data_IF_502585937227
#
_entry.id   IF_502585937227
#
_cell.length_a   1.000
_cell.length_b   1.000
_cell.length_c   1.000
_cell.angle_alpha   90.00
_cell.angle_beta   90.00
_cell.angle_gamma   90.00
#
_symmetry.space_group_name_H-M   'P 1'
#
loop_
_entity.id
_entity.type
_entity.pdbx_description
1 polymer ?
#
# COMPACT_ATOMS: atom_id res chain seq x y z
N UNK A 1 -19.65 32.67 5.76
CA UNK A 1 -19.38 31.59 6.36
C UNK A 1 -19.52 30.39 5.03
N UNK A 2 -18.47 30.50 3.89
CA UNK A 2 -18.73 28.63 3.45
C UNK A 2 -18.97 27.04 4.34
N UNK A 3 -20.23 26.89 4.74
CA UNK A 3 -19.54 25.49 5.15
C UNK A 3 -18.97 24.57 4.17
N UNK A 4 -17.80 24.38 4.50
CA UNK A 4 -16.40 23.57 3.98
C UNK A 4 -17.21 22.12 3.96
N UNK A 5 -17.52 21.91 3.11
CA UNK A 5 -17.98 20.44 2.97
C UNK A 5 -16.96 19.64 3.40
N UNK A 6 -17.28 18.25 3.91
CA UNK A 6 -16.62 17.52 4.33
C UNK A 6 -15.91 17.16 3.34
N UNK A 7 -14.50 16.25 3.42
CA UNK A 7 -13.76 15.35 1.66
C UNK A 7 -14.86 13.79 1.88
N UNK A 8 -15.05 13.61 0.58
CA UNK A 8 -15.07 12.38 0.57
C UNK A 8 -13.82 11.17 0.34
N UNK A 9 -14.30 10.47 1.88
CA UNK A 9 -13.03 9.25 2.14
C UNK A 9 -13.51 8.06 1.69
N UNK A 10 -12.49 7.49 1.28
CA UNK A 10 -12.27 5.90 0.56
C UNK A 10 -11.46 5.20 1.05
N UNK A 11 -11.80 4.14 1.87
CA UNK A 11 -10.88 3.11 2.73
C UNK A 11 -10.96 1.87 1.70
N UNK A 12 -9.95 1.57 1.62
CA UNK A 12 -9.55 -0.07 0.52
C UNK A 12 -9.14 -0.95 1.87
N UNK A 13 -9.28 -2.42 1.66
CA UNK A 13 -8.92 -3.22 2.23
C UNK A 13 -8.75 -4.22 1.38
N UNK A 14 -7.85 -5.03 0.96
CA UNK A 14 -7.64 -6.20 -0.06
C UNK A 14 -7.73 -7.36 0.94
N UNK A 15 -8.37 -7.82 -0.08
CA UNK A 15 -8.57 -9.46 0.73
C UNK A 15 -7.72 -10.36 1.62
N UNK A 16 -8.42 -10.88 2.12
CA UNK A 16 -7.59 -12.02 3.73
C UNK A 16 -6.81 -12.93 2.72
N UNK A 17 -5.92 -13.36 3.35
CA UNK A 17 -5.28 -14.40 2.85
C UNK A 17 -6.06 -15.60 2.52
N UNK A 18 -5.34 -16.34 1.17
CA UNK A 18 -6.44 -16.88 0.38
C UNK A 18 -5.34 -18.17 0.05
N UNK A 19 -5.93 -19.25 -0.12
CA UNK A 19 -5.27 -20.76 -0.38
C UNK A 19 -4.00 -20.50 -1.51
N UNK A 20 -4.10 -19.37 -2.70
CA UNK A 20 -3.02 -19.31 -4.12
C UNK A 20 -2.09 -18.38 -3.22
N UNK A 21 -2.25 -17.80 -1.86
CA UNK A 21 -1.45 -17.09 -1.74
C UNK A 21 -0.56 -17.30 -0.43
N UNK A 22 -0.61 -18.46 -0.25
CA UNK A 22 0.40 -19.57 0.76
C UNK A 22 0.79 -20.49 -0.48
N UNK A 23 0.44 -20.70 -0.96
CA UNK A 23 0.80 -21.86 -2.16
C UNK A 23 2.17 -21.05 -3.10
N UNK A 24 1.99 -19.48 -3.17
CA UNK A 24 2.51 -18.79 -3.74
C UNK A 24 2.15 -19.26 -5.88
N UNK A 25 0.54 -18.52 -5.71
CA UNK A 25 0.78 -18.87 -7.26
C UNK A 25 0.18 -17.78 -7.66
N UNK A 26 0.17 -17.21 -8.84
CA UNK A 26 -1.01 -16.15 -9.74
C UNK A 26 -2.53 -16.25 -9.35
N UNK A 27 -3.31 -15.67 -9.11
CA UNK A 27 -4.22 -15.98 -8.69
C UNK A 27 -5.24 -15.26 -9.97
N UNK A 28 -4.79 -14.06 -10.49
CA UNK A 28 -5.73 -13.48 -11.40
C UNK A 28 -7.46 -13.39 -11.13
N UNK A 29 -7.69 -13.25 -12.06
CA UNK A 29 -9.32 -13.34 -11.65
C UNK A 29 -10.38 -14.29 -11.31
N UNK A 30 -9.51 -15.50 -11.20
CA UNK A 30 -10.28 -17.17 -11.53
C UNK A 30 -10.96 -16.75 -9.72
N UNK A 31 -11.97 -17.84 -9.82
CA UNK A 31 -12.62 -17.79 -8.21
C UNK A 31 -12.16 -19.29 -7.38
N UNK A 32 -10.76 -19.86 -8.38
CA UNK A 32 -10.42 -21.32 -8.04
C UNK A 32 -9.67 -20.52 -6.63
N UNK A 33 -9.02 -19.81 -6.40
CA UNK A 33 -8.50 -19.24 -4.78
C UNK A 33 -9.86 -18.57 -3.71
N UNK A 34 -9.74 -19.50 -2.55
CA UNK A 34 -10.67 -19.08 -1.43
C UNK A 34 -9.59 -18.61 -0.24
N UNK A 35 -10.88 -17.80 0.51
CA UNK A 35 -9.65 -17.63 1.93
C UNK A 35 -9.06 -18.70 2.39
N UNK A 36 -8.04 -18.63 3.51
CA UNK A 36 -7.92 -19.52 4.51
C UNK A 36 -8.30 -19.77 5.57
N UNK A 37 -8.12 -20.17 6.61
CA UNK A 37 -8.86 -19.84 8.33
C UNK A 37 -8.05 -18.46 8.29
N UNK A 38 -6.83 -17.93 8.32
CA UNK A 38 -5.98 -17.14 8.64
C UNK A 38 -6.79 -15.84 7.94
N UNK A 39 -6.95 -16.35 6.73
CA UNK A 39 -7.55 -14.54 6.03
C UNK A 39 -8.94 -14.52 6.68
N UNK A 40 -9.79 -15.30 7.35
CA UNK A 40 -10.89 -14.57 7.67
C UNK A 40 -10.56 -14.42 8.88
N UNK A 41 -10.03 -14.81 9.77
CA UNK A 41 -9.16 -14.46 11.16
C UNK A 41 -9.00 -12.87 10.60
N UNK A 42 -8.27 -12.59 10.12
CA UNK A 42 -7.41 -11.12 9.70
C UNK A 42 -8.40 -10.22 9.30
N UNK A 43 -9.36 -10.78 8.33
CA UNK A 43 -10.59 -9.98 7.71
C UNK A 43 -11.54 -9.55 9.21
N UNK A 44 -11.75 -10.23 10.11
CA UNK A 44 -12.74 -10.35 11.06
C UNK A 44 -11.70 -8.97 12.13
N UNK A 45 -10.21 -9.35 12.34
CA UNK A 45 -9.51 -7.79 13.11
C UNK A 45 -9.85 -6.57 12.29
N UNK A 46 -9.83 -6.76 10.96
CA UNK A 46 -10.07 -5.21 10.21
C UNK A 46 -11.28 -4.89 9.94
N UNK A 47 -12.33 -5.78 10.29
CA UNK A 47 -13.56 -5.20 10.56
C UNK A 47 -13.72 -4.68 12.14
N UNK A 48 -13.22 -5.38 12.80
CA UNK A 48 -12.91 -4.44 14.35
C UNK A 48 -12.31 -3.21 14.49
N UNK A 49 -11.45 -3.33 14.09
CA UNK A 49 -10.23 -2.10 13.93
C UNK A 49 -11.41 -0.78 13.30
N UNK A 50 -12.20 -1.43 12.25
CA UNK A 50 -13.29 -0.37 11.64
C UNK A 50 -14.58 -0.08 12.05
N UNK A 51 -14.78 -0.45 13.45
CA UNK A 51 -16.38 0.01 14.15
C UNK A 51 -16.72 1.47 14.56
N UNK A 52 -15.72 1.96 14.66
CA UNK A 52 -15.78 3.91 14.88
C UNK A 52 -15.91 4.28 13.68
N UNK A 53 -15.68 3.75 12.20
CA UNK A 53 -15.66 4.28 10.96
C UNK A 53 -17.46 4.19 10.93
N UNK A 54 -17.86 5.30 10.25
CA UNK A 54 -19.43 5.72 9.91
C UNK A 54 -18.86 5.24 8.56
N UNK A 55 -18.95 3.95 7.77
CA UNK A 55 -19.12 3.80 6.61
C UNK A 55 -20.49 3.63 6.01
N UNK A 56 -20.63 4.39 4.74
CA UNK A 56 -22.32 5.17 4.06
C UNK A 56 -22.38 4.21 3.04
N UNK A 57 -21.08 3.39 2.49
CA UNK A 57 -21.24 2.31 1.27
C UNK A 57 -20.54 1.53 1.50
N UNK A 58 -20.72 0.08 1.29
CA UNK A 58 -19.72 -0.61 0.78
C UNK A 58 -19.47 -0.99 -0.38
N UNK A 59 -18.33 -1.31 -1.46
CA UNK A 59 -18.34 -1.44 -2.54
C UNK A 59 -17.17 -2.76 -2.70
N UNK A 60 -17.52 -4.10 -3.55
CA UNK A 60 -16.52 -5.26 -3.80
C UNK A 60 -16.46 -5.84 -4.73
N UNK A 61 -15.51 -6.59 -4.92
CA UNK A 61 -15.10 -7.37 -6.13
C UNK A 61 -15.85 -8.59 -6.13
N UNK A 62 -16.67 -9.32 -6.87
CA UNK A 62 -18.05 -10.29 -7.25
C UNK A 62 -16.91 -11.59 -7.29
N UNK A 63 -15.30 -11.56 -7.00
CA UNK A 63 -14.93 -12.88 -6.60
C UNK A 63 -14.75 -13.37 -4.87
N UNK A 64 -14.72 -14.91 -4.43
CA UNK A 64 -14.92 -15.32 -3.62
C UNK A 64 -14.37 -15.30 -2.35
N UNK A 65 -13.30 -15.36 -2.81
CA UNK A 65 -12.07 -14.33 -1.77
C UNK A 65 -12.94 -13.03 -1.04
N UNK A 66 -12.66 -12.29 -2.18
CA UNK A 66 -13.22 -10.94 -1.24
C UNK A 66 -14.71 -11.01 -0.93
N UNK A 67 -15.28 -11.89 -1.44
CA UNK A 67 -17.08 -11.71 -0.65
C UNK A 67 -16.99 -12.35 0.78
N UNK A 68 -15.72 -13.29 0.63
CA UNK A 68 -15.63 -14.26 2.06
C UNK A 68 -14.85 -13.14 2.79
N UNK A 69 -14.27 -11.96 2.60
CA UNK A 69 -13.51 -10.80 3.21
C UNK A 69 -14.40 -9.73 3.80
N UNK A 70 -15.24 -9.44 2.84
CA UNK A 70 -16.23 -8.49 3.23
C UNK A 70 -17.26 -9.16 4.04
N UNK A 71 -18.09 -10.23 3.99
CA UNK A 71 -18.81 -11.30 5.17
C UNK A 71 -17.88 -10.48 6.31
N UNK A 72 -16.50 -11.42 6.46
CA UNK A 72 -15.98 -11.52 8.16
C UNK A 72 -15.58 -10.37 8.72
N UNK A 73 -15.65 -8.99 7.67
CA UNK A 73 -15.38 -7.76 8.17
C UNK A 73 -16.81 -6.99 8.29
N UNK A 74 -17.77 -7.39 7.78
CA UNK A 74 -19.67 -6.81 8.21
C UNK A 74 -19.93 -7.22 9.42
N UNK A 75 -19.73 -8.72 9.73
CA UNK A 75 -20.40 -9.11 10.87
C UNK A 75 -18.98 -8.73 12.19
N UNK A 76 -18.49 -7.99 11.92
CA UNK A 76 -17.77 -7.20 13.24
C UNK A 76 -18.62 -5.62 13.42
N UNK A 77 -18.82 -4.87 12.22
CA UNK A 77 -19.62 -3.58 11.97
C UNK A 77 -20.92 -3.59 12.97
N UNK A 78 -20.73 -2.31 13.64
CA UNK A 78 -22.07 -1.81 14.12
C UNK A 78 -23.08 -2.24 13.47
N UNK A 79 -23.13 -1.41 12.54
CA UNK A 79 -24.35 -1.22 11.64
C UNK A 79 -24.25 -2.30 10.61
N UNK A 80 -25.26 -3.56 10.56
CA UNK A 80 -25.90 -4.48 9.74
C UNK A 80 -26.27 -3.93 8.24
N UNK A 81 -27.11 -2.80 8.09
CA UNK A 81 -27.77 -2.42 7.02
C UNK A 81 -26.87 -1.28 6.29
N UNK A 82 -25.49 -1.12 5.93
CA UNK A 82 -24.98 -0.38 5.19
C UNK A 82 -25.15 -0.98 3.86
N UNK A 83 -25.54 -0.38 2.95
CA UNK A 83 -25.71 -0.37 1.18
C UNK A 83 -24.60 -1.08 0.83
N UNK A 84 -24.45 -1.91 0.04
CA UNK A 84 -23.10 -2.72 -0.30
C UNK A 84 -23.75 -2.93 -2.07
N UNK A 85 -22.73 -2.78 -3.32
CA UNK A 85 -22.69 -3.24 -4.29
C UNK A 85 -21.53 -3.76 -4.55
N UNK A 86 -21.91 -5.00 -5.63
CA UNK A 86 -20.80 -5.31 -6.42
C UNK A 86 -20.55 -5.30 -7.49
N UNK A 87 -19.23 -4.98 -7.93
CA UNK A 87 -18.68 -4.31 -9.09
C UNK A 87 -17.76 -5.35 -9.53
N UNK A 88 -18.12 -5.36 -11.39
CA UNK A 88 -17.00 -6.00 -11.90
C UNK A 88 -15.51 -5.18 -12.11
N UNK A 89 -15.38 -3.83 -12.09
CA UNK A 89 -14.54 -3.02 -12.69
C UNK A 89 -13.76 -3.27 -11.39
N UNK A 90 -14.20 -3.96 -10.13
CA UNK A 90 -13.57 -4.08 -8.87
C UNK A 90 -12.72 -5.14 -9.11
N UNK A 91 -12.59 -6.46 -10.01
CA UNK A 91 -12.22 -7.82 -10.04
C UNK A 91 -10.52 -7.78 -10.37
N UNK A 92 -10.10 -8.28 -9.79
CA UNK A 92 -8.05 -8.39 -10.03
C UNK A 92 -7.52 -8.19 -11.31
N UNK A 93 -6.56 -7.92 -11.55
CA UNK A 93 -6.20 -8.18 -12.91
C UNK A 93 -6.25 -9.53 -13.40
N UNK A 94 -6.70 -9.48 -15.02
CA UNK A 94 -6.61 -10.56 -16.11
C UNK A 94 -5.23 -10.92 -16.32
N UNK A 95 -5.25 -12.28 -15.70
CA UNK A 95 -3.34 -13.20 -15.89
C UNK A 95 -3.72 -14.46 -16.31
N UNK A 96 -4.44 -14.58 -17.42
CA UNK A 96 -5.00 -15.84 -18.05
C UNK A 96 -4.18 -16.66 -17.92
N UNK A 97 -3.00 -16.61 -18.60
CA UNK A 97 -1.88 -17.88 -19.49
C UNK A 97 -0.88 -17.98 -17.78
N UNK A 98 -1.32 -17.01 -16.46
CA UNK A 98 -0.44 -17.36 -15.27
C UNK A 98 -1.46 -17.69 -14.15
N UNK A 99 -2.93 -17.81 -14.50
CA UNK A 99 -3.30 -18.39 -13.50
C UNK A 99 -3.45 -19.68 -13.21
N UNK A 100 -3.42 -19.72 -11.59
CA UNK A 100 -2.69 -20.96 -11.01
C UNK A 100 -1.57 -22.01 -10.83
N UNK A 101 -0.60 -21.21 -11.91
CA UNK A 101 0.44 -21.44 -11.66
C UNK A 101 1.56 -20.67 -10.70
N UNK A 102 2.49 -21.94 -10.23
CA UNK A 102 3.36 -21.07 -9.26
C UNK A 102 4.03 -19.77 -9.82
N UNK A 103 4.53 -18.98 -8.96
CA UNK A 103 5.51 -17.55 -9.01
C UNK A 103 6.60 -17.94 -9.51
N UNK A 104 6.83 -18.87 -8.73
CA UNK A 104 8.49 -19.81 -9.55
C UNK A 104 8.54 -20.36 -10.77
N UNK A 105 7.57 -20.99 -11.69
CA UNK A 105 7.50 -21.63 -12.34
C UNK A 105 7.31 -20.68 -13.41
N UNK A 106 6.23 -19.43 -13.62
CA UNK A 106 6.30 -17.95 -14.45
C UNK A 106 7.72 -17.57 -14.81
N UNK A 107 8.40 -17.48 -13.34
CA UNK A 107 9.69 -16.13 -13.52
C UNK A 107 11.03 -16.84 -13.98
N UNK A 108 10.74 -18.58 -14.32
CA UNK A 108 11.69 -19.47 -14.90
C UNK A 108 11.52 -20.21 -16.00
N UNK A 109 10.24 -20.28 -16.11
CA UNK A 109 10.12 -20.91 -17.64
C UNK A 109 9.64 -19.61 -19.01
N UNK A 110 8.76 -18.46 -18.41
CA UNK A 110 8.48 -17.69 -18.56
C UNK A 110 9.19 -16.37 -18.67
N UNK A 111 10.61 -15.99 -18.94
CA UNK A 111 11.56 -14.93 -18.71
C UNK A 111 11.01 -14.15 -18.98
N UNK A 112 11.16 -13.98 -20.72
CA UNK A 112 10.79 -12.18 -20.96
C UNK A 112 9.25 -12.04 -20.64
N UNK A 113 8.44 -12.51 -21.09
CA UNK A 113 7.17 -12.24 -20.55
C UNK A 113 7.04 -11.26 -18.84
N UNK A 114 7.71 -12.47 -18.34
CA UNK A 114 8.26 -12.30 -16.60
C UNK A 114 9.10 -10.93 -16.60
N UNK A 115 9.76 -10.77 -17.25
CA UNK A 115 10.71 -9.66 -17.37
C UNK A 115 10.10 -8.29 -17.32
N UNK A 116 9.33 -8.43 -18.74
CA UNK A 116 8.27 -7.19 -19.16
C UNK A 116 6.91 -6.80 -18.53
N UNK A 117 6.34 -7.86 -17.64
CA UNK A 117 5.68 -7.60 -16.69
C UNK A 117 5.84 -6.67 -15.35
N UNK A 118 7.43 -7.33 -15.16
CA UNK A 118 7.71 -6.56 -14.11
C UNK A 118 8.69 -5.11 -14.59
N UNK A 119 9.33 -4.89 -15.29
CA UNK A 119 9.89 -4.02 -15.81
C UNK A 119 9.38 -2.46 -16.82
N UNK A 120 8.27 -3.09 -17.51
CA UNK A 120 7.46 -2.69 -18.13
C UNK A 120 6.01 -3.48 -18.38
N UNK A 121 5.15 -2.82 -17.19
CA UNK A 121 3.72 -3.69 -16.85
C UNK A 121 3.32 -2.94 -17.93
N UNK A 122 3.28 -1.92 -18.09
CA UNK A 122 2.75 -1.39 -18.89
C UNK A 122 2.51 -1.46 -20.62
N UNK A 123 3.54 -1.88 -21.09
CA UNK A 123 3.74 -2.55 -22.69
C UNK A 123 2.99 -4.20 -21.98
N UNK A 124 3.20 -4.60 -21.36
CA UNK A 124 2.65 -5.85 -20.35
C UNK A 124 1.45 -6.51 -21.79
N UNK A 125 1.56 -7.77 -22.53
CA UNK A 125 0.20 -8.53 -23.34
C UNK A 125 0.01 -9.91 -22.95
N UNK A 126 -1.10 -9.96 -23.31
CA UNK A 126 -1.56 -11.83 -23.35
C UNK A 126 -2.29 -12.07 -24.18
N UNK A 127 -2.38 -13.08 -24.57
CA UNK A 127 -3.93 -13.73 -24.84
C UNK A 127 -5.13 -13.60 -23.90
N UNK A 128 -6.23 -12.98 -23.95
CA UNK A 128 -7.64 -12.76 -23.83
C UNK A 128 -7.63 -14.68 -23.64
N UNK A 129 -8.54 -14.65 -23.04
CA UNK A 129 -9.16 -16.33 -22.63
C UNK A 129 -10.39 -15.92 -22.42
N UNK A 130 -11.31 -16.43 -23.76
CA UNK A 130 -13.10 -16.07 -23.92
C UNK A 130 -13.23 -16.79 -22.81
N UNK A 131 -13.72 -16.12 -21.49
CA UNK A 131 -15.14 -16.69 -20.61
C UNK A 131 -16.10 -17.11 -21.22
N UNK A 132 -16.07 -17.95 -21.95
CA UNK A 132 -17.63 -19.09 -22.37
C UNK A 132 -18.50 -18.49 -23.15
N UNK A 133 -17.46 -18.67 -24.63
CA UNK A 133 -18.71 -18.54 -25.59
C UNK A 133 -18.97 -19.59 -26.39
N UNK A 134 -19.76 -20.13 -26.86
CA UNK A 134 -20.13 -20.84 -28.40
C UNK A 134 -19.60 -21.10 -29.61
N UNK A 135 -18.91 -19.64 -29.03
CA UNK A 135 -18.11 -18.75 -30.43
C UNK A 135 -16.17 -18.81 -30.15
N UNK A 136 -16.02 -19.38 -28.91
CA UNK A 136 -14.50 -19.27 -28.44
C UNK A 136 -13.47 -19.86 -29.55
N UNK A 137 -13.70 -21.14 -30.13
CA UNK A 137 -13.24 -22.21 -31.32
C UNK A 137 -12.92 -21.19 -32.23
N UNK A 138 -13.84 -20.72 -32.39
CA UNK A 138 -13.45 -19.86 -34.19
C UNK A 138 -12.84 -17.98 -34.22
N UNK A 139 -12.62 -17.46 -32.69
CA UNK A 139 -12.46 -16.12 -32.60
C UNK A 139 -10.69 -16.56 -32.65
N UNK A 140 -9.61 -15.68 -33.52
CA UNK A 140 -8.42 -15.62 -33.00
C UNK A 140 -8.58 -15.08 -31.44
N UNK A 141 -7.67 -15.36 -30.68
CA UNK A 141 -7.34 -15.03 -29.48
C UNK A 141 -6.70 -12.99 -29.48
N UNK A 142 -7.63 -12.48 -28.98
CA UNK A 142 -7.76 -10.95 -28.69
C UNK A 142 -6.50 -10.83 -28.07
N UNK A 143 -5.76 -9.77 -28.20
CA UNK A 143 -4.18 -9.91 -27.38
C UNK A 143 -4.64 -8.49 -26.63
N UNK A 144 -4.66 -8.16 -24.88
CA UNK A 144 -4.61 -7.22 -24.25
C UNK A 144 -3.85 -6.83 -23.21
N UNK A 145 -3.58 -5.31 -22.58
CA UNK A 145 -2.61 -4.80 -22.16
C UNK A 145 -3.43 -5.44 -20.57
N UNK A 146 -2.80 -6.30 -20.04
CA UNK A 146 -3.81 -6.28 -18.31
C UNK A 146 -3.48 -5.42 -17.53
N UNK A 147 -2.65 -4.67 -17.56
CA UNK A 147 -2.56 -3.74 -16.79
C UNK A 147 -2.95 -1.94 -17.41
N UNK A 148 -3.21 -1.85 -18.57
CA UNK A 148 -3.84 -0.73 -19.13
C UNK A 148 -5.08 -1.20 -19.12
N UNK A 149 -5.88 -2.52 -18.87
CA UNK A 149 -7.43 -2.38 -18.66
C UNK A 149 -7.80 -2.16 -16.98
N UNK A 150 -7.16 -2.17 -16.67
CA UNK A 150 -6.87 -2.58 -14.89
C UNK A 150 -7.13 -1.10 -14.31
N UNK A 151 -6.27 -0.24 -15.04
CA UNK A 151 -6.29 1.19 -15.12
C UNK A 151 -7.58 1.91 -15.22
N UNK A 152 -8.27 1.37 -16.64
CA UNK A 152 -9.18 2.08 -17.41
C UNK A 152 -10.58 1.71 -16.54
N UNK A 153 -10.63 0.41 -15.98
CA UNK A 153 -11.79 -0.02 -14.84
C UNK A 153 -11.75 0.33 -13.27
N UNK A 154 -10.38 1.38 -12.82
CA UNK A 154 -10.41 1.50 -12.08
C UNK A 154 -10.93 3.56 -12.29
N UNK A 155 -10.17 3.62 -13.37
CA UNK A 155 -11.23 5.26 -13.98
C UNK A 155 -12.64 4.75 -13.98
N UNK A 156 -13.44 4.17 -14.71
CA UNK A 156 -14.30 4.05 -14.66
C UNK A 156 -15.52 4.00 -13.17
N UNK A 157 -14.45 2.74 -11.98
CA UNK A 157 -14.45 3.01 -10.99
C UNK A 157 -15.33 4.19 -10.49
N UNK A 158 -14.27 5.24 -10.28
CA UNK A 158 -14.27 6.95 -10.14
C UNK A 158 -15.15 7.66 -10.62
N UNK A 159 -15.24 7.69 -11.52
CA UNK A 159 -16.02 8.01 -12.69
C UNK A 159 -17.66 8.07 -12.11
N UNK A 160 -18.18 6.65 -11.92
CA UNK A 160 -19.53 6.38 -11.31
C UNK A 160 -19.54 6.58 -10.30
N UNK A 161 -18.64 6.08 -9.14
CA UNK A 161 -19.03 6.11 -7.67
C UNK A 161 -18.73 6.91 -7.07
N UNK A 162 -17.62 8.32 -7.09
CA UNK A 162 -17.12 9.47 -6.53
C UNK A 162 -18.46 10.11 -6.83
N UNK A 163 -18.97 10.77 -7.48
CA UNK A 163 -20.54 11.76 -7.89
C UNK A 163 -21.41 11.59 -6.59
N UNK A 164 -21.67 10.31 -6.35
CA UNK A 164 -22.83 10.00 -5.47
C UNK A 164 -22.45 10.48 -3.97
N UNK A 165 -20.90 10.57 -3.49
CA UNK A 165 -20.63 10.23 -2.21
C UNK A 165 -20.06 11.36 -1.93
N UNK A 166 -20.44 12.18 -2.34
CA UNK A 166 -19.74 13.83 -1.54
C UNK A 166 -19.83 13.36 0.12
N UNK A 167 -18.39 13.73 0.51
CA UNK A 167 -18.61 14.09 1.99
C UNK A 167 -18.88 12.83 3.09
N UNK A 168 -19.11 11.79 2.06
CA UNK A 168 -19.07 10.59 2.67
C UNK A 168 -18.03 9.64 2.81
N UNK A 169 -18.21 8.64 3.85
CA UNK A 169 -17.03 7.49 3.59
C UNK A 169 -17.44 5.73 3.39
N UNK A 170 -16.67 5.35 2.19
CA UNK A 170 -16.80 4.51 1.39
C UNK A 170 -15.77 3.32 2.05
N UNK A 171 -16.25 2.04 1.97
CA UNK A 171 -15.60 1.26 2.62
C UNK A 171 -15.55 -0.20 0.91
N UNK A 172 -14.06 0.39 0.39
CA UNK A 172 -13.82 -0.58 -1.03
C UNK A 172 -13.07 -1.82 -0.55
N UNK A 173 -13.64 -3.15 -1.01
CA UNK A 173 -12.63 -4.25 -0.81
C UNK A 173 -12.56 -5.03 -1.79
N UNK A 174 -11.13 -5.48 -2.14
CA UNK A 174 -11.06 -5.87 -3.71
C UNK A 174 -9.40 -6.47 -3.24
N UNK A 175 -8.58 -6.70 -3.96
CA UNK A 175 -7.41 -7.38 -4.61
C UNK A 175 -6.31 -6.42 -4.43
N UNK A 176 -4.70 -6.72 -4.70
CA UNK A 176 -3.83 -6.15 -4.17
C UNK A 176 -3.75 -5.32 -5.87
N UNK A 177 -3.99 -6.12 -7.43
CA UNK A 177 -3.65 -5.06 -8.28
C UNK A 177 -4.66 -3.32 -8.51
N UNK A 178 -5.92 -4.18 -8.27
CA UNK A 178 -6.89 -3.16 -8.47
C UNK A 178 -6.72 -2.29 -7.19
N UNK A 179 -6.77 -2.42 -5.86
CA UNK A 179 -6.64 -1.54 -5.20
C UNK A 179 -5.37 -0.44 -5.90
N UNK A 180 -4.05 -1.31 -6.43
CA UNK A 180 -3.25 -0.05 -6.70
C UNK A 180 -3.45 0.21 -8.01
N UNK A 181 -4.29 -0.40 -8.21
CA UNK A 181 -4.85 0.86 -9.80
C UNK A 181 -5.55 2.37 -9.29
N UNK A 182 -6.71 1.73 -8.47
CA UNK A 182 -7.58 2.87 -7.81
C UNK A 182 -6.76 3.76 -7.19
N UNK A 183 -5.65 3.62 -6.44
CA UNK A 183 -4.87 4.28 -5.49
C UNK A 183 -3.79 5.21 -7.14
N UNK A 184 -3.44 4.76 -7.76
CA UNK A 184 -2.66 5.06 -8.99
C UNK A 184 -3.58 6.15 -9.48
N UNK A 185 -4.39 5.99 -10.19
CA UNK A 185 -5.31 6.59 -11.24
C UNK A 185 -5.55 7.78 -10.40
N UNK A 186 -6.28 7.60 -8.96
CA UNK A 186 -6.42 9.10 -8.63
C UNK A 186 -5.18 9.76 -8.01
N UNK A 187 -4.51 8.90 -7.82
CA UNK A 187 -3.08 10.10 -7.48
C UNK A 187 -2.31 10.56 -9.65
N UNK A 188 -3.29 10.63 -10.41
CA UNK A 188 -2.46 10.56 -11.45
C UNK A 188 -1.06 9.62 -11.80
N UNK A 189 -1.09 8.89 -11.44
CA UNK A 189 -0.08 7.66 -11.54
C UNK A 189 -0.01 6.75 -12.93
N UNK A 190 0.97 6.69 -13.44
CA UNK A 190 0.64 5.87 -15.45
C UNK A 190 0.65 4.14 -14.67
N UNK A 191 0.11 3.70 -15.74
CA UNK A 191 0.46 2.20 -15.89
C UNK A 191 1.34 1.39 -15.84
N UNK A 192 2.64 2.44 -15.94
CA UNK A 192 4.04 2.42 -16.15
C UNK A 192 4.43 1.68 -14.13
N UNK A 193 3.42 2.61 -13.66
CA UNK A 193 4.62 2.81 -12.48
C UNK A 193 3.39 1.60 -11.89
N UNK A 194 2.93 0.36 -12.40
CA UNK A 194 2.08 -0.77 -11.88
C UNK A 194 2.87 -1.37 -10.65
N UNK A 195 3.74 -1.00 -10.27
CA UNK A 195 4.94 -2.01 -9.05
C UNK A 195 5.09 -1.05 -8.01
N UNK A 196 5.00 0.08 -8.00
CA UNK A 196 5.39 1.29 -7.16
C UNK A 196 5.19 1.62 -5.74
N UNK A 197 3.62 0.94 -5.26
CA UNK A 197 2.67 1.04 -4.22
C UNK A 197 2.79 -0.84 -3.74
N UNK A 198 2.96 -1.30 -2.20
CA UNK A 198 2.39 -2.40 -1.96
C UNK A 198 1.54 -2.55 -1.44
N UNK A 199 0.80 -3.43 -1.79
CA UNK A 199 -0.57 -3.89 -0.59
C UNK A 199 -0.77 -5.39 -0.37
N UNK A 200 -0.47 -5.65 1.19
CA UNK A 200 -0.66 -6.86 1.78
C UNK A 200 -1.78 -7.39 2.06
N UNK A 201 -1.89 -8.62 2.20
CA UNK A 201 -3.31 -9.00 2.68
C UNK A 201 -4.06 -8.71 3.75
N UNK A 202 -5.11 -8.42 3.66
CA UNK A 202 -6.11 -6.88 5.35
C UNK A 202 -5.16 -6.09 5.38
N UNK A 203 -4.43 -5.82 4.00
CA UNK A 203 -3.85 -3.70 4.42
C UNK A 203 -5.04 -3.03 4.12
N UNK A 204 -4.58 -1.87 4.92
CA UNK A 204 -5.55 -0.83 4.79
C UNK A 204 -5.10 0.61 4.34
N UNK A 205 -5.18 0.93 3.46
CA UNK A 205 -5.39 2.25 2.46
C UNK A 205 -6.64 3.35 2.80
N UNK A 206 -6.12 4.43 2.62
CA UNK A 206 -6.71 5.50 2.86
C UNK A 206 -6.68 6.51 1.45
N UNK A 207 -8.02 6.83 0.98
CA UNK A 207 -7.78 7.65 -0.15
C UNK A 207 -8.90 9.18 0.65
N UNK A 208 -8.27 10.54 0.43
CA UNK A 208 -9.69 10.98 0.90
C UNK A 208 -9.37 12.12 -0.80
N UNK A 209 -10.82 12.70 -0.71
CA UNK A 209 -10.70 13.68 -2.14
C UNK A 209 -11.55 14.62 -1.28
N UNK A 210 -10.64 15.83 -1.40
CA UNK A 210 -11.34 16.81 -0.81
C UNK A 210 -12.53 18.20 -1.63
N UNK A 211 -13.64 18.62 -0.66
CA UNK A 211 -14.18 19.10 -2.07
C UNK A 211 -13.77 20.18 -2.74
N UNK A 212 -14.29 20.01 -3.83
CA UNK A 212 -13.59 21.00 -4.91
C UNK A 212 -12.42 20.89 -5.39
N UNK A 213 -11.28 20.51 -4.75
CA UNK A 213 -10.42 19.70 -5.27
C UNK A 213 -10.50 18.77 -6.54
N UNK A 214 -9.77 18.64 -7.42
CA UNK A 214 -9.66 18.03 -8.72
C UNK A 214 -8.80 16.74 -8.51
N UNK A 215 -8.02 16.53 -7.31
CA UNK A 215 -6.73 15.71 -6.38
C UNK A 215 -7.68 14.80 -5.39
N UNK A 216 -6.92 13.88 -5.45
CA UNK A 216 -6.96 12.97 -4.13
C UNK A 216 -6.05 12.97 -3.32
N UNK A 217 -5.76 12.96 -1.94
CA UNK A 217 -5.42 12.75 -0.54
C UNK A 217 -4.81 11.31 -0.94
N UNK A 218 -3.75 10.86 -0.21
CA UNK A 218 -3.13 9.53 -0.23
C UNK A 218 -2.67 9.70 1.69
N UNK A 219 -3.77 9.64 2.36
CA UNK A 219 -3.73 9.90 3.51
C UNK A 219 -3.12 8.32 4.22
N UNK A 220 -3.44 7.07 4.14
CA UNK A 220 -2.69 6.27 4.69
C UNK A 220 -2.73 5.22 3.49
N UNK A 221 -1.22 4.35 3.37
CA UNK A 221 -1.35 3.03 2.60
C UNK A 221 -0.29 1.87 3.33
N UNK A 222 -0.87 0.68 3.44
CA UNK A 222 -0.86 -0.48 3.36
C UNK A 222 -0.54 -0.50 4.81
N UNK A 223 -1.43 -0.11 5.95
CA UNK A 223 -1.49 -0.26 7.19
C UNK A 223 -1.71 -1.52 7.72
N UNK A 224 -0.97 -2.99 8.00
CA UNK A 224 -1.14 -3.82 8.73
C UNK A 224 -1.23 -3.97 10.39
N UNK A 225 -1.67 -2.67 10.90
CA UNK A 225 -1.41 -2.83 12.58
C UNK A 225 -2.73 -3.58 12.78
N UNK A 226 -3.45 -3.41 11.97
CA UNK A 226 -4.86 -4.10 12.90
C UNK A 226 -4.89 -5.73 12.78
N UNK A 227 -4.02 -6.42 12.23
CA UNK A 227 -3.74 -7.78 12.10
C UNK A 227 -2.28 -7.77 12.71
N UNK A 228 -1.85 -6.97 13.46
CA UNK A 228 -0.74 -7.50 14.33
C UNK A 228 0.53 -7.23 14.01
N UNK A 229 0.99 -6.96 12.16
CA UNK A 229 2.09 -6.63 11.47
C UNK A 229 2.46 -5.45 11.38
N UNK A 230 3.80 -5.39 12.22
CA UNK A 230 4.15 -4.04 12.31
C UNK A 230 4.75 -3.33 11.39
N UNK A 231 5.49 -4.25 10.16
CA UNK A 231 6.07 -3.76 8.76
C UNK A 231 5.11 -4.61 8.01
N UNK A 232 4.87 -4.10 6.75
CA UNK A 232 4.70 -4.46 5.63
C UNK A 232 5.59 -5.83 5.21
N UNK A 233 5.29 -6.85 4.37
CA UNK A 233 6.22 -8.12 4.36
C UNK A 233 7.02 -7.73 3.43
N UNK A 234 8.23 -8.22 2.97
CA UNK A 234 9.22 -8.15 2.18
C UNK A 234 8.43 -9.09 1.03
N UNK A 235 8.30 -8.35 -0.44
CA UNK A 235 7.64 -9.71 -1.50
C UNK A 235 8.57 -9.90 -2.25
N UNK A 236 10.07 -8.79 -2.14
CA UNK A 236 11.23 -9.34 -3.42
C UNK A 236 12.51 -9.55 -2.88
N UNK A 237 13.61 -10.52 -3.28
CA UNK A 237 14.68 -10.61 -2.58
C UNK A 237 14.91 -10.40 -0.82
N UNK A 238 14.39 -10.10 0.30
CA UNK A 238 14.89 -10.07 1.40
C UNK A 238 16.50 -9.28 1.31
N UNK A 239 16.44 -8.25 0.33
CA UNK A 239 17.68 -7.93 0.27
C UNK A 239 17.58 -6.32 -0.57
N UNK A 240 18.83 -5.90 -0.28
CA UNK A 240 18.79 -4.15 -0.47
C UNK A 240 18.42 -3.39 0.57
N UNK A 241 18.21 -2.52 0.67
CA UNK A 241 18.00 -1.38 1.71
C UNK A 241 16.56 -0.83 1.80
N UNK A 242 16.08 -0.59 3.03
CA UNK A 242 14.56 -0.65 3.41
C UNK A 242 15.12 0.23 4.32
N UNK A 243 14.21 1.97 4.23
CA UNK A 243 13.97 3.15 4.75
C UNK A 243 12.67 2.94 5.64
N UNK A 244 12.70 3.64 6.57
CA UNK A 244 11.60 3.96 7.52
C UNK A 244 11.72 5.38 7.39
N UNK A 245 11.11 5.75 7.54
CA UNK A 245 10.67 7.86 7.05
C UNK A 245 9.94 7.62 8.25
N UNK A 246 10.56 8.77 9.22
CA UNK A 246 9.55 9.27 10.16
C UNK A 246 9.62 11.06 10.20
N UNK A 247 8.42 11.74 10.16
CA UNK A 247 8.52 13.06 9.42
C UNK A 247 7.92 13.40 11.13
N UNK A 248 9.23 14.16 11.31
CA UNK A 248 9.11 14.90 12.76
C UNK A 248 9.12 16.22 12.67
N UNK A 249 7.95 16.85 13.74
CA UNK A 249 8.17 18.64 13.21
C UNK A 249 8.87 18.84 14.52
N UNK A 250 9.76 19.94 14.57
CA UNK A 250 10.66 20.51 15.99
C UNK A 250 9.71 20.38 17.20
N UNK A 251 10.09 20.04 18.11
CA UNK A 251 9.62 19.99 19.63
C UNK A 251 8.39 18.75 20.13
N UNK A 252 7.89 18.15 18.78
CA UNK A 252 6.88 17.13 19.11
C UNK A 252 7.58 15.97 19.62
N UNK A 253 5.98 15.42 20.36
CA UNK A 253 6.64 14.26 21.45
C UNK A 253 6.67 12.97 20.11
N UNK A 254 7.36 12.12 19.89
CA UNK A 254 7.58 10.79 19.52
C UNK A 254 7.03 9.67 20.50
N UNK A 255 6.12 9.99 21.25
CA UNK A 255 5.26 9.07 21.72
C UNK A 255 4.77 7.66 21.08
N UNK A 256 5.15 6.48 21.29
CA UNK A 256 5.04 5.15 21.17
C UNK A 256 6.10 4.99 19.63
N UNK A 257 6.38 5.96 19.41
CA UNK A 257 8.03 5.63 18.27
C UNK A 257 9.19 4.61 18.74
N UNK A 258 9.62 5.16 19.72
CA UNK A 258 10.45 3.75 20.47
C UNK A 258 9.91 2.43 20.81
N UNK A 259 8.70 2.19 21.42
CA UNK A 259 8.30 0.97 21.40
C UNK A 259 7.56 0.42 20.08
N UNK A 260 7.30 0.95 18.94
CA UNK A 260 7.79 0.37 17.81
C UNK A 260 8.79 -0.09 17.14
N UNK A 261 9.59 0.97 17.26
CA UNK A 261 10.99 0.22 16.66
C UNK A 261 12.02 -0.76 17.73
N UNK A 262 11.57 -1.05 19.06
CA UNK A 262 11.73 -1.92 20.15
C UNK A 262 11.96 -3.57 18.97
N UNK A 263 10.91 -4.36 18.47
CA UNK A 263 11.29 -5.22 17.99
C UNK A 263 11.70 -5.08 16.11
N UNK A 264 12.15 -3.97 15.70
CA UNK A 264 12.66 -3.58 14.12
C UNK A 264 14.21 -3.19 14.08
N UNK A 265 14.93 -4.44 13.57
CA UNK A 265 16.48 -3.88 13.56
C UNK A 265 16.56 -2.89 12.63
N UNK A 266 17.28 -2.06 13.42
CA UNK A 266 18.00 -0.99 12.52
C UNK A 266 19.87 -1.33 12.62
N UNK A 267 19.96 -0.78 10.92
CA UNK A 267 21.57 -0.93 11.10
C UNK A 267 22.35 0.27 11.01
N UNK A 268 21.19 1.33 10.42
CA UNK A 268 21.95 3.03 10.79
C UNK A 268 20.86 3.94 10.81
N UNK A 269 21.06 5.42 11.52
CA UNK A 269 19.72 6.18 11.84
C UNK A 269 20.56 7.57 10.66
N UNK A 270 19.65 8.20 10.27
CA UNK A 270 19.70 9.11 9.32
C UNK A 270 18.96 10.25 9.56
N UNK A 271 19.46 11.52 10.09
CA UNK A 271 18.92 12.45 10.48
C UNK A 271 19.51 13.92 10.21
N UNK A 272 18.00 15.22 10.19
CA UNK A 272 18.67 15.87 9.73
C UNK A 272 18.84 17.45 10.61
N UNK A 273 20.26 18.00 10.86
CA UNK A 273 20.41 18.83 11.56
C UNK A 273 19.46 19.56 12.37
N UNK A 274 19.65 19.27 13.90
CA UNK A 274 18.74 20.25 14.37
C UNK A 274 17.38 19.96 14.63
N UNK A 275 16.54 19.08 14.33
CA UNK A 275 15.17 18.79 14.16
C UNK A 275 14.70 18.49 15.15
N UNK A 276 15.91 17.39 16.07
CA UNK A 276 15.52 16.90 17.09
C UNK A 276 16.54 16.86 18.07
N UNK A 277 16.64 17.06 19.42
CA UNK A 277 17.64 17.09 20.32
C UNK A 277 18.17 15.84 20.39
N UNK A 278 19.57 15.87 20.91
CA UNK A 278 20.38 14.82 21.13
C UNK A 278 19.68 13.56 22.13
N UNK A 279 19.35 14.23 23.17
CA UNK A 279 18.10 13.97 24.29
C UNK A 279 17.35 12.65 23.32
N UNK A 280 16.33 13.52 22.79
CA UNK A 280 15.49 12.65 21.71
C UNK A 280 15.33 11.72 21.00
N UNK A 281 16.57 11.85 20.07
CA UNK A 281 17.37 10.99 19.60
C UNK A 281 18.40 9.68 20.40
N UNK A 282 18.51 9.60 21.44
CA UNK A 282 19.03 9.04 22.48
C UNK A 282 18.01 7.97 22.88
N UNK A 283 16.70 8.99 23.36
CA UNK A 283 15.32 8.23 23.32
C UNK A 283 14.89 6.65 22.78
N UNK A 284 14.99 7.97 21.11
CA UNK A 284 14.21 7.27 20.25
C UNK A 284 15.21 5.88 20.37
N UNK A 285 16.74 5.85 19.88
CA UNK A 285 17.34 4.79 19.62
C UNK A 285 18.34 3.87 21.24
N UNK A 286 17.03 3.83 22.08
CA UNK A 286 17.57 3.35 23.55
C UNK A 286 17.66 1.80 23.55
N UNK A 287 17.28 1.18 22.35
CA UNK A 287 16.81 -0.14 22.35
C UNK A 287 18.03 -0.46 20.90
N UNK A 288 18.77 -0.01 20.64
CA UNK A 288 19.19 0.24 19.36
C UNK A 288 20.69 0.56 19.69
N UNK A 289 21.62 0.10 20.19
CA UNK A 289 22.90 0.48 20.21
C UNK A 289 23.82 0.42 19.28
N UNK A 290 23.87 -0.61 18.80
CA UNK A 290 24.58 -0.44 17.36
C UNK A 290 24.40 0.02 16.55
N UNK A 291 23.37 0.82 16.34
CA UNK A 291 22.72 1.39 15.36
C UNK A 291 24.10 2.29 14.67
N UNK A 292 24.23 2.88 13.62
CA UNK A 292 25.24 3.83 13.39
C UNK A 292 24.27 4.95 13.04
N UNK A 293 24.49 5.94 13.58
CA UNK A 293 24.01 7.32 14.17
C UNK A 293 24.80 8.29 12.64
N UNK A 294 24.28 8.79 11.96
CA UNK A 294 25.17 10.33 10.78
C UNK A 294 23.85 11.36 10.99
N UNK A 295 24.75 12.21 11.30
CA UNK A 295 24.41 13.76 11.56
C UNK A 295 24.15 14.10 9.62
N UNK A 296 23.27 14.50 9.14
CA UNK A 296 23.35 15.39 8.15
C UNK A 296 23.16 16.71 7.85
N UNK A 297 24.36 17.58 7.57
CA UNK A 297 24.01 19.12 7.59
C UNK A 297 22.90 19.04 5.99
N UNK A 298 23.24 18.20 4.79
CA UNK A 298 22.71 19.00 3.52
C UNK A 298 21.38 18.41 3.67
N UNK A 299 20.93 19.47 2.98
CA UNK A 299 19.52 19.30 2.66
C UNK A 299 18.95 18.27 1.75
N UNK A 300 19.43 17.65 1.01
CA UNK A 300 19.46 17.31 -0.54
C UNK A 300 20.21 15.91 -0.44
N UNK A 301 20.51 15.56 0.90
CA UNK A 301 21.61 14.22 1.39
C UNK A 301 20.73 12.82 1.24
N UNK A 302 19.48 12.90 0.55
CA UNK A 302 18.26 12.00 -0.02
C UNK A 302 18.56 12.06 -1.22
N UNK A 303 18.63 12.90 -2.22
CA UNK A 303 18.89 12.88 -3.26
C UNK A 303 20.10 12.66 -3.79
N UNK A 304 21.19 13.02 -2.77
CA UNK A 304 22.75 12.71 -3.67
C UNK A 304 22.54 11.24 -2.94
N UNK A 305 22.15 10.77 -1.93
CA UNK A 305 22.28 9.30 -1.41
C UNK A 305 21.54 8.47 -2.54
N UNK A 306 20.27 9.03 -2.95
CA UNK A 306 19.92 8.02 -3.85
C UNK A 306 20.51 7.96 -5.40
N UNK A 307 20.89 9.22 -5.87
CA UNK A 307 22.09 9.23 -6.90
C UNK A 307 23.01 8.44 -6.73
N UNK A 308 23.78 8.37 -5.94
CA UNK A 308 25.01 7.87 -5.21
C UNK A 308 24.41 6.28 -5.25
N UNK A 309 23.63 5.59 -4.80
CA UNK A 309 22.94 4.34 -4.92
C UNK A 309 22.80 3.93 -6.35
N UNK A 310 22.08 4.94 -7.18
CA UNK A 310 21.73 4.63 -8.76
C UNK A 310 23.22 4.97 -9.15
N UNK A 311 24.82 5.42 -9.57
CA UNK A 311 25.76 5.74 -10.15
C UNK A 311 26.48 4.43 -9.45
N UNK A 312 26.71 4.04 -8.34
CA UNK A 312 27.35 3.15 -7.49
C UNK A 312 26.56 1.53 -8.41
N UNK A 313 25.88 1.65 -9.01
CA UNK A 313 25.18 0.39 -10.36
C UNK A 313 24.74 -0.96 -9.02
N UNK A 314 23.84 -0.75 -8.05
CA UNK A 314 23.55 -1.56 -7.26
C UNK A 314 24.39 -2.90 -7.07
N UNK A 315 25.25 -2.46 -5.89
CA UNK A 315 26.19 -3.72 -5.29
C UNK A 315 25.56 -4.37 -4.53
N UNK A 316 25.36 -5.57 -4.67
CA UNK A 316 24.34 -6.63 -4.17
C UNK A 316 24.99 -6.88 -2.99
N UNK A 317 24.32 -6.01 -1.91
CA UNK A 317 24.05 -6.43 -0.71
C UNK A 317 23.37 -7.76 -0.38
N UNK A 318 24.03 -9.38 -0.38
CA UNK A 318 23.44 -9.87 0.58
C UNK A 318 22.43 -10.17 1.30
N UNK A 319 22.58 -9.17 2.00
CA UNK A 319 21.93 -8.87 2.87
C UNK A 319 20.99 -7.92 2.99
N UNK A 320 19.85 -7.60 3.91
CA UNK A 320 19.00 -6.09 3.79
C UNK A 320 19.62 -5.35 4.79
N UNK A 321 19.68 -4.03 4.42
CA UNK A 321 19.69 -2.83 5.25
C UNK A 321 18.68 -2.11 5.47
N UNK A 322 18.45 -1.72 6.89
CA UNK A 322 17.15 -1.45 7.52
C UNK A 322 17.75 0.02 8.06
N UNK A 323 17.56 1.10 7.65
CA UNK A 323 17.77 2.64 7.92
C UNK A 323 16.70 3.28 8.28
N UNK A 324 16.99 4.19 9.48
CA UNK A 324 15.54 5.31 10.00
C UNK A 324 16.32 6.81 9.55
N UNK A 325 15.62 6.84 8.92
CA UNK A 325 15.67 8.16 8.47
C UNK A 325 14.47 9.67 9.30
N UNK A 326 14.62 10.42 9.75
CA UNK A 326 14.21 11.59 10.53
C UNK A 326 14.33 12.60 9.75
N UNK A 327 13.10 13.44 9.43
CA UNK A 327 13.35 14.77 8.58
C UNK A 327 12.18 15.12 8.66
N UNK A 328 12.00 16.21 7.83
CA UNK A 328 10.90 17.35 8.11
C UNK A 328 9.55 16.52 7.18
N UNK A 329 8.64 16.86 7.66
CA UNK A 329 7.31 16.13 6.68
C UNK A 329 7.36 16.74 5.38
N UNK A 330 7.33 18.03 4.60
CA UNK A 330 8.18 18.86 3.48
C UNK A 330 9.01 17.33 2.63
N UNK A 331 10.13 17.36 3.67
CA UNK A 331 11.25 16.10 3.43
C UNK A 331 11.41 15.52 2.86
N UNK A 332 10.33 14.83 3.72
CA UNK A 332 10.05 12.67 3.45
C UNK A 332 8.97 13.31 2.56
N UNK A 333 7.49 14.09 2.25
CA UNK A 333 7.11 14.31 0.99
C UNK A 333 7.67 14.55 -0.19
N UNK A 334 8.46 15.15 -0.14
CA UNK A 334 9.44 15.47 -1.64
C UNK A 334 10.10 14.29 -2.36
N UNK A 335 10.81 13.17 -1.11
CA UNK A 335 11.75 11.88 -1.19
C UNK A 335 10.44 11.37 -2.11
N UNK A 336 9.14 10.57 -1.05
CA UNK A 336 8.38 9.71 -1.24
C UNK A 336 7.40 9.90 -2.81
N UNK A 337 6.95 11.36 -3.13
CA UNK A 337 6.86 11.93 -4.33
C UNK A 337 7.98 11.05 -5.56
N UNK A 338 9.16 11.75 -5.28
CA UNK A 338 9.85 11.27 -6.33
C UNK A 338 9.75 9.52 -6.34
N UNK A 339 10.02 8.87 -5.43
CA UNK A 339 9.76 7.25 -5.35
C UNK A 339 8.88 7.09 -6.01
N UNK A 340 7.41 7.52 -6.07
CA UNK A 340 6.58 6.79 -6.48
C UNK A 340 6.08 7.63 -8.33
N UNK A 341 6.90 8.29 -8.39
CA UNK A 341 7.23 9.14 -9.54
C UNK A 341 6.21 10.28 -10.06
N UNK A 342 5.93 11.20 -9.05
CA UNK A 342 4.81 12.52 -9.00
C UNK A 342 5.99 13.29 -8.99
N UNK A 343 5.71 14.71 -10.13
CA UNK A 343 6.14 15.81 -10.16
C UNK A 343 6.14 16.71 -9.08
N UNK A 344 7.34 17.08 -8.53
CA UNK A 344 7.14 18.36 -7.17
C UNK A 344 6.70 19.36 -6.97
N UNK A 345 5.25 19.43 -7.81
CA UNK A 345 4.65 20.68 -7.82
C UNK A 345 2.91 20.07 -7.74
N UNK A 346 2.96 19.28 -6.82
CA UNK A 346 1.56 18.45 -6.90
C UNK A 346 2.06 18.40 -4.79
N UNK A 347 1.80 19.55 -4.69
CA UNK A 347 2.24 19.70 -2.82
C UNK A 347 1.53 19.45 -2.04
N UNK A 348 0.20 18.83 -2.70
CA UNK A 348 -1.00 18.08 -1.73
C UNK A 348 -1.37 16.83 -1.96
N UNK A 349 -0.86 16.02 -2.81
CA UNK A 349 -1.40 14.28 -2.85
C UNK A 349 -0.87 13.65 -2.00
N UNK A 350 0.05 13.56 -1.03
CA UNK A 350 0.79 12.98 0.30
C UNK A 350 0.06 13.71 1.38
N UNK A 351 -0.86 13.06 2.22
CA UNK A 351 -0.80 13.67 3.33
C UNK A 351 -0.16 12.83 4.37
N UNK A 352 1.19 13.51 5.15
CA UNK A 352 1.78 13.03 6.04
C UNK A 352 1.35 13.41 7.79
N UNK A 353 1.32 12.13 8.37
CA UNK A 353 1.37 12.50 9.70
C UNK A 353 2.35 12.43 10.31
N UNK A 354 2.49 13.39 11.35
CA UNK A 354 3.79 13.60 12.06
C UNK A 354 3.99 12.43 13.10
N UNK A 355 5.07 11.82 13.51
CA UNK A 355 5.46 10.65 14.41
C UNK A 355 4.62 9.41 13.83
N UNK A 356 4.12 9.42 12.59
CA UNK A 356 3.87 7.75 11.79
C UNK A 356 4.64 7.64 10.35
N UNK A 357 5.25 6.33 10.56
CA UNK A 357 6.08 5.62 9.79
C UNK A 357 5.64 5.57 8.22
N UNK A 358 6.46 5.88 7.22
CA UNK A 358 6.74 5.29 6.00
C UNK A 358 7.50 4.68 5.70
N UNK A 359 7.20 3.42 5.18
CA UNK A 359 8.34 2.94 4.33
C UNK A 359 8.74 2.19 3.35
N UNK A 360 9.66 2.63 2.82
CA UNK A 360 10.56 2.25 1.41
C UNK A 360 11.45 1.15 1.58
N UNK A 361 11.00 -0.02 -0.06
CA UNK A 361 12.07 -0.59 -0.43
C UNK A 361 12.97 -0.49 -1.59
N UNK A 362 14.21 -0.38 -1.33
CA UNK A 362 15.27 -0.19 -2.56
C UNK A 362 15.74 -2.02 -2.92
N UNK A 363 14.89 -2.62 -3.28
CA UNK A 363 15.19 -3.83 -3.95
C UNK A 363 16.80 -3.76 -5.00
N UNK A 364 17.12 -4.85 -4.81
CA UNK A 364 18.75 -5.24 -5.33
C UNK A 364 18.47 -5.16 -6.41
N UNK A 365 17.06 -5.49 -6.97
CA UNK A 365 17.02 -5.79 -8.59
C UNK A 365 17.11 -4.31 -9.17
N UNK A 366 17.08 -4.11 -10.46
CA UNK A 366 16.58 -2.74 -11.72
C UNK A 366 15.50 -2.80 -11.23
N UNK A 367 14.89 -3.04 -10.26
CA UNK A 367 12.78 -2.75 -10.23
C UNK A 367 13.13 -0.84 -9.22
N UNK A 368 12.23 -0.31 -9.88
CA UNK A 368 11.96 0.83 -9.04
C UNK A 368 11.68 1.03 -7.30
N UNK A 369 12.25 1.47 -6.89
CA UNK A 369 11.79 1.32 -5.39
C UNK A 369 10.25 1.26 -5.24
N UNK A 370 9.81 0.68 -3.95
CA UNK A 370 8.39 0.24 -4.03
C UNK A 370 8.49 0.71 -2.60
N UNK A 371 7.22 2.04 -2.19
CA UNK A 371 6.41 2.15 -1.05
C UNK A 371 5.57 1.21 -0.66
N UNK A 372 6.12 0.69 0.76
CA UNK A 372 5.37 -0.24 1.11
C UNK A 372 4.64 0.15 1.85
N UNK A 373 4.55 1.40 2.70
CA UNK A 373 3.56 1.82 3.20
C UNK A 373 3.51 3.51 4.31
N UNK A 374 2.72 4.08 4.00
CA UNK A 374 2.89 5.45 4.16
C UNK A 374 1.21 5.63 5.64
N UNK A 375 2.22 6.34 6.74
CA UNK A 375 1.04 6.67 8.19
C UNK A 375 0.63 5.39 8.76
N UNK A 376 2.07 4.35 8.59
CA UNK A 376 1.57 3.17 9.42
C UNK A 376 1.42 3.31 10.81
N UNK A 377 1.01 2.48 11.74
CA UNK A 377 0.26 2.67 12.89
C UNK A 377 1.45 2.58 13.56
N UNK A 378 1.94 3.69 14.63
CA UNK A 378 3.08 3.27 15.18
C UNK A 378 2.83 3.05 17.33
N UNK A 379 1.66 3.24 17.25
CA UNK A 379 1.40 2.63 18.30
C UNK A 379 0.76 1.45 18.63
N UNK A 380 1.58 0.30 18.53
CA UNK A 380 0.72 -0.75 18.27
C UNK A 380 1.18 -1.76 19.72
N UNK A 381 2.18 -1.09 20.47
CA UNK A 381 2.98 -2.09 21.56
C UNK A 381 2.06 -2.20 22.49
N UNK A 382 1.34 -2.80 22.58
CA UNK A 382 1.21 -3.46 24.46
C UNK A 382 0.13 -4.04 24.33
N UNK A 383 -0.40 -5.30 23.60
CA UNK A 383 -1.75 -6.40 23.82
C UNK A 383 -1.12 -7.25 24.97
N UNK A 384 -1.17 -6.84 26.39
CA UNK A 384 -1.35 -7.37 27.31
C UNK A 384 -2.65 -7.51 27.49
N UNK A 385 -3.77 -7.88 27.51
CA UNK A 385 -5.13 -7.49 27.94
C UNK A 385 -6.24 -5.91 27.94
N UNK A 386 -7.09 -5.99 27.70
CA UNK A 386 -8.06 -5.07 28.24
C UNK A 386 -7.69 -3.71 27.51
N UNK A 387 -7.66 -3.13 26.00
CA UNK A 387 -7.68 -1.53 25.79
C UNK A 387 -8.35 -1.41 24.83
N UNK A 388 -9.38 -0.61 24.34
CA UNK A 388 -11.06 -0.55 23.59
C UNK A 388 -9.50 0.12 22.25
N UNK A 389 -9.47 -0.79 21.51
CA UNK A 389 -9.31 0.35 19.85
C UNK A 389 -9.60 1.36 19.63
N UNK A 390 -9.73 2.66 20.09
CA UNK A 390 -9.91 3.77 20.45
C UNK A 390 -8.32 4.54 19.01
N UNK A 391 -9.07 5.34 18.45
CA UNK A 391 -8.22 6.40 17.15
C UNK A 391 -7.32 5.36 16.39
N UNK A 392 -7.84 4.55 15.52
CA UNK A 392 -7.16 4.05 14.41
C UNK A 392 -6.36 5.27 13.46
N UNK A 393 -7.88 6.24 13.47
CA UNK A 393 -7.34 7.00 11.95
C UNK A 393 -7.59 8.74 12.45
N UNK A 394 -7.89 9.32 13.49
CA UNK A 394 -7.96 10.46 14.27
C UNK A 394 -7.06 11.30 14.44
N UNK A 395 -6.53 12.15 13.09
CA UNK A 395 -5.95 13.48 12.89
C UNK A 395 -6.38 14.30 12.26
N UNK A 396 -6.74 15.51 12.81
CA UNK A 396 -7.39 16.61 11.91
C UNK A 396 -5.70 17.22 11.82
#
# INVERSE_FOLDING_TARGET
MQLTSLPTRVIFVRHGRSTYNEQGRYQGSSDQAVLTANGHRTAQLVGQALQSEKIHAIYSSPLKRVQQTVDAICDQLPSKAIPMDVRDDLREIDLPAWEGLPYKTVRTHQVDTYRCWIERPHEFQMARCPHSSFDAERAAPESFYPVRDLYGRAQRFWHTVLPQHAGQTLLVVSHGGTIHALISTALGLTPEQHHCLQQSNCGVSVLEFPPAANFAQLCQLNDTGAIGELLPKLKAGRQGLRLLLLPVEPEMPLNGVPDFLEEIHLDFSLQTHGLISDFQTAQLLSNHPETVQLQVQREDFIQAWQQTLNLRGQQSSETLLTGLVIASPDKIQALLMQIIGIAPHEDDLLSLNPGRMSVVHFANSQSRPILQGLNIYTNCVKRHNSVSPHNLLVAV
#
